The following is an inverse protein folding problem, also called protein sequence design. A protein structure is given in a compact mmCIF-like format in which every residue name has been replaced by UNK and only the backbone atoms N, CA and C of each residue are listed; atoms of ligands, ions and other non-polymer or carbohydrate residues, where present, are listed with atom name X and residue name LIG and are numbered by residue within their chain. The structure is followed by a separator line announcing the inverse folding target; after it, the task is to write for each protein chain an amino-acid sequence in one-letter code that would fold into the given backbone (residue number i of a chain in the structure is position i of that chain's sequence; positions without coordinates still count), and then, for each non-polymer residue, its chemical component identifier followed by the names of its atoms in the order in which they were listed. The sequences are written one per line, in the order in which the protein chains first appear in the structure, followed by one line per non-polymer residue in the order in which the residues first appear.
data_IF_565121959937
#
_entry.id   IF_565121959937
#
_cell.length_a   1.000
_cell.length_b   1.000
_cell.length_c   1.000
_cell.angle_alpha   90.00
_cell.angle_beta   90.00
_cell.angle_gamma   90.00
#
_symmetry.space_group_name_H-M   'P 1'
#
loop_
_entity.id
_entity.type
_entity.pdbx_description
1 polymer ?
#
# COMPACT_ATOMS: atom_id res chain seq x y z
N UNK A 1 10.65 2.37 6.81
CA UNK A 1 9.79 3.69 7.34
C UNK A 1 8.13 3.17 6.86
N UNK A 2 7.84 2.30 6.10
CA UNK A 2 6.27 2.30 6.53
C UNK A 2 5.95 1.24 7.90
N UNK A 3 6.71 0.53 8.17
CA UNK A 3 7.01 0.17 9.79
C UNK A 3 6.08 1.17 10.77
N UNK A 4 6.89 2.51 10.22
CA UNK A 4 6.25 3.78 11.09
C UNK A 4 4.94 4.36 11.19
N UNK A 5 4.49 3.58 9.84
CA UNK A 5 2.88 4.16 9.78
C UNK A 5 1.86 3.53 10.86
N UNK A 6 2.51 2.46 11.38
CA UNK A 6 1.33 1.54 12.79
C UNK A 6 1.12 2.64 13.64
N UNK A 7 1.57 3.41 14.42
CA UNK A 7 1.45 3.95 15.26
C UNK A 7 0.59 4.95 14.74
N UNK A 8 0.55 5.76 13.95
CA UNK A 8 -0.27 6.52 13.60
C UNK A 8 -1.97 6.26 12.82
N UNK A 9 -1.73 4.89 12.46
CA UNK A 9 -2.84 4.53 11.93
C UNK A 9 -3.75 3.43 13.42
N UNK A 10 -3.03 3.53 14.59
CA UNK A 10 -3.42 2.60 15.46
C UNK A 10 -4.16 3.68 16.46
N UNK A 11 -3.07 4.67 16.62
CA UNK A 11 -3.48 5.36 18.29
C UNK A 11 -3.78 7.06 17.65
N UNK A 12 -4.17 7.60 15.91
CA UNK A 12 -3.84 8.49 15.46
C UNK A 12 -3.04 9.90 15.99
N UNK A 13 -1.96 9.46 16.36
CA UNK A 13 -0.47 10.23 17.13
C UNK A 13 0.49 9.58 16.66
N UNK A 14 1.60 10.73 16.80
CA UNK A 14 2.71 10.24 16.41
C UNK A 14 3.86 10.69 17.34
N UNK A 15 4.72 10.44 18.21
CA UNK A 15 5.60 10.75 18.98
C UNK A 15 7.04 10.38 18.91
N UNK A 16 7.44 12.09 18.67
CA UNK A 16 8.92 12.62 17.95
C UNK A 16 9.61 12.79 19.40
N UNK A 17 10.96 11.63 19.46
CA UNK A 17 12.08 12.14 20.62
C UNK A 17 13.04 12.36 20.04
N UNK A 18 13.40 13.80 20.11
CA UNK A 18 14.72 14.12 19.97
C UNK A 18 15.77 14.41 21.07
N UNK A 19 16.93 13.86 20.77
CA UNK A 19 17.94 14.64 22.31
C UNK A 19 17.42 15.66 23.52
N UNK A 20 16.53 16.61 22.33
CA UNK A 20 16.29 17.90 23.57
C UNK A 20 14.82 17.94 23.65
N UNK A 21 13.89 17.00 23.08
CA UNK A 21 12.64 17.83 22.95
C UNK A 21 11.35 16.19 22.59
N UNK A 22 10.66 16.08 23.17
CA UNK A 22 9.54 15.50 23.07
C UNK A 22 8.64 15.88 22.49
N UNK A 23 8.06 15.53 21.63
CA UNK A 23 6.70 16.45 21.04
C UNK A 23 5.72 15.35 20.14
N UNK A 24 4.40 15.92 20.25
CA UNK A 24 3.66 14.46 20.36
C UNK A 24 2.28 15.63 18.70
N UNK A 25 2.03 14.37 18.08
CA UNK A 25 1.43 14.92 16.76
C UNK A 25 0.33 14.45 16.69
N UNK A 26 -0.69 15.17 16.26
CA UNK A 26 -2.25 14.01 16.26
C UNK A 26 -1.86 14.04 15.06
N UNK A 27 -2.52 12.36 14.31
CA UNK A 27 -2.53 11.89 12.72
C UNK A 27 -4.28 11.43 12.43
N UNK A 28 -4.98 12.63 12.32
CA UNK A 28 -6.25 12.07 11.53
C UNK A 28 -6.08 12.33 10.24
N UNK A 29 -5.67 10.79 9.49
CA UNK A 29 -5.95 11.25 7.87
C UNK A 29 -6.32 10.05 7.03
N UNK A 30 -6.87 9.56 6.40
CA UNK A 30 -7.13 8.61 5.28
C UNK A 30 -5.55 7.71 5.01
N UNK A 31 -5.28 6.74 5.36
CA UNK A 31 -4.36 6.17 4.47
C UNK A 31 -4.68 5.46 3.39
N UNK A 32 -3.83 5.65 2.13
CA UNK A 32 -4.42 4.87 1.07
C UNK A 32 -3.03 4.83 0.22
N UNK A 33 -2.84 3.69 -0.05
CA UNK A 33 -1.59 2.90 -0.57
C UNK A 33 -1.46 1.92 -2.09
N UNK A 34 -1.02 1.72 -2.91
CA UNK A 34 -0.98 1.01 -4.02
C UNK A 34 0.59 0.53 -4.13
N UNK A 35 0.13 -1.09 -4.48
CA UNK A 35 1.18 -1.94 -4.71
C UNK A 35 1.09 -2.89 -5.96
N UNK A 36 2.55 -3.02 -6.34
CA UNK A 36 2.62 -3.69 -8.04
C UNK A 36 1.99 -5.53 -7.03
N UNK A 37 1.50 -6.03 -8.57
CA UNK A 37 1.30 -7.89 -7.65
C UNK A 37 2.56 -8.43 -7.53
N UNK A 38 3.53 -7.64 -8.59
CA UNK A 38 5.32 -8.36 -8.29
C UNK A 38 6.23 -7.33 -8.68
N UNK A 39 7.39 -7.55 -8.52
CA UNK A 39 8.38 -6.62 -8.91
C UNK A 39 8.36 -6.34 -10.13
N UNK A 40 8.05 -7.17 -11.33
CA UNK A 40 8.04 -6.32 -12.60
C UNK A 40 6.40 -6.18 -13.19
N UNK A 41 5.67 -6.26 -11.81
CA UNK A 41 4.16 -5.81 -12.30
C UNK A 41 3.29 -6.27 -13.30
N UNK A 42 3.81 -7.22 -14.04
CA UNK A 42 3.34 -8.22 -14.97
C UNK A 42 2.21 -9.38 -14.58
N UNK A 43 2.25 -9.54 -13.62
CA UNK A 43 1.99 -10.67 -13.00
C UNK A 43 0.42 -11.15 -13.25
N UNK A 44 -0.48 -10.15 -13.13
CA UNK A 44 -1.75 -10.16 -13.91
C UNK A 44 -2.14 -9.41 -15.37
N UNK A 45 -0.78 -9.38 -16.10
CA UNK A 45 -0.79 -8.35 -17.51
C UNK A 45 -1.45 -9.64 -18.30
N UNK A 46 -2.37 -8.62 -19.02
CA UNK A 46 -3.27 -9.65 -20.19
C UNK A 46 -2.08 -9.42 -21.79
N UNK A 47 -1.53 -8.30 -21.70
CA UNK A 47 -0.26 -8.62 -22.71
C UNK A 47 0.96 -8.78 -22.63
N UNK A 48 1.65 -8.49 -21.44
CA UNK A 48 2.86 -8.66 -20.88
C UNK A 48 2.90 -10.18 -20.67
N UNK A 49 3.58 -10.86 -20.32
CA UNK A 49 4.13 -11.62 -19.80
C UNK A 49 5.17 -11.54 -18.20
N UNK A 50 4.88 -11.89 -17.31
CA UNK A 50 5.41 -12.12 -16.35
C UNK A 50 7.00 -12.88 -15.91
N UNK A 51 7.93 -12.18 -15.96
CA UNK A 51 9.43 -12.67 -15.45
C UNK A 51 9.87 -13.22 -14.29
N UNK A 52 8.83 -12.91 -13.02
CA UNK A 52 9.49 -12.93 -12.00
C UNK A 52 9.11 -14.35 -11.43
N UNK A 53 9.71 -15.01 -10.85
CA UNK A 53 9.74 -16.45 -10.04
C UNK A 53 8.91 -16.28 -9.17
N UNK A 54 8.29 -17.24 -8.77
CA UNK A 54 7.56 -17.61 -7.47
C UNK A 54 7.87 -16.94 -6.33
N UNK A 55 9.16 -17.02 -5.98
CA UNK A 55 9.76 -16.86 -4.79
C UNK A 55 10.08 -15.18 -4.58
N UNK A 56 10.55 -14.55 -5.91
CA UNK A 56 10.32 -13.30 -5.95
C UNK A 56 9.10 -12.49 -5.61
N UNK A 57 7.93 -13.04 -6.31
CA UNK A 57 6.70 -12.57 -5.83
C UNK A 57 6.24 -12.83 -4.72
N UNK A 58 6.42 -14.26 -3.64
CA UNK A 58 6.00 -14.15 -2.43
C UNK A 58 7.14 -13.41 -1.71
N UNK A 59 8.17 -13.13 -1.69
CA UNK A 59 9.28 -11.93 -1.66
C UNK A 59 8.62 -10.78 -0.98
N UNK A 60 8.28 -10.11 -2.76
CA UNK A 60 7.54 -9.02 -2.84
C UNK A 60 6.64 -8.76 -2.20
N UNK A 61 5.95 -9.85 -2.03
CA UNK A 61 4.11 -9.27 -1.31
C UNK A 61 4.92 -9.24 0.27
N UNK A 62 5.85 -10.04 0.73
CA UNK A 62 6.12 -10.07 2.00
C UNK A 62 6.67 -8.69 2.80
N UNK A 63 7.14 -7.82 1.73
CA UNK A 63 8.08 -6.84 2.23
C UNK A 63 6.95 -5.86 3.16
N UNK A 64 5.91 -6.06 2.80
CA UNK A 64 4.76 -4.95 4.03
C UNK A 64 4.34 -5.98 5.21
N UNK A 65 4.58 -5.25 6.60
CA UNK A 65 4.26 -6.38 6.99
C UNK A 65 2.88 -6.41 7.68
N UNK A 66 2.63 -7.67 8.36
CA UNK A 66 1.90 -8.02 8.72
C UNK A 66 0.56 -7.09 9.87
N UNK A 67 1.45 -6.00 11.03
CA UNK A 67 0.71 -5.35 11.57
C UNK A 67 0.25 -3.91 10.38
N UNK A 68 1.03 -3.77 10.08
CA UNK A 68 0.15 -2.58 9.14
C UNK A 68 -0.95 -3.25 7.78
N UNK A 69 -0.53 -4.72 7.35
CA UNK A 69 -1.76 -4.96 6.73
C UNK A 69 -3.28 -5.21 7.24
N UNK A 70 -2.86 -5.31 8.47
CA UNK A 70 -4.35 -5.49 9.81
C UNK A 70 -4.18 -3.92 10.25
N UNK A 71 -4.21 -3.23 9.65
CA UNK A 71 -4.60 -1.75 9.33
C UNK A 71 -5.41 -1.26 8.31
N UNK A 72 -5.25 -2.19 7.16
CA UNK A 72 -6.05 -1.63 5.71
C UNK A 72 -7.30 -2.31 6.35
N UNK A 73 -8.23 -1.67 6.14
CA UNK A 73 -9.48 -1.73 6.08
C UNK A 73 -9.98 -2.49 4.69
N UNK A 74 -9.73 -1.50 3.40
CA UNK A 74 -10.23 -2.15 1.93
C UNK A 74 -9.24 -2.48 1.14
N UNK A 75 -8.94 -3.51 0.48
CA UNK A 75 -8.00 -4.11 -0.22
C UNK A 75 -9.13 -4.52 -1.79
N UNK A 76 -8.36 -3.30 -2.68
CA UNK A 76 -9.43 -3.43 -3.96
C UNK A 76 -7.81 -3.85 -5.15
N UNK A 77 -8.49 -5.05 -5.56
CA UNK A 77 -7.33 -5.33 -6.82
C UNK A 77 -8.15 -4.50 -7.75
N UNK A 78 -6.86 -4.23 -8.91
CA UNK A 78 -7.05 -3.16 -9.83
C UNK A 78 -6.73 -3.90 -11.37
N UNK A 79 -7.52 -4.13 -12.38
CA UNK A 79 -7.15 -4.32 -13.31
C UNK A 79 -6.74 -4.03 -14.04
N UNK A 80 -6.08 -4.44 -15.49
CA UNK A 80 -5.57 -3.75 -16.38
C UNK A 80 -6.63 -3.01 -17.43
N UNK A 81 -6.61 -1.63 -17.40
CA UNK A 81 -7.05 -0.79 -18.28
C UNK A 81 -7.55 -0.73 -19.83
N UNK A 82 -8.62 -1.22 -20.32
CA UNK A 82 -8.19 -1.80 -22.13
C UNK A 82 -8.53 0.22 -22.62
N UNK A 83 -8.59 0.32 -23.72
CA UNK A 83 -9.16 1.54 -24.69
C UNK A 83 -10.76 2.19 -24.36
N UNK A 84 -11.82 0.99 -24.52
CA UNK A 84 -12.59 0.92 -24.53
C UNK A 84 -13.64 0.63 -22.90
N UNK A 85 -12.73 0.87 -21.67
CA UNK A 85 -13.12 1.15 -20.56
C UNK A 85 -13.77 2.67 -20.19
N UNK A 86 -14.93 2.43 -19.65
CA UNK A 86 -15.36 3.94 -19.44
C UNK A 86 -15.90 3.57 -17.68
N UNK A 87 -15.26 5.23 -17.40
CA UNK A 87 -15.77 5.21 -15.90
C UNK A 87 -17.67 4.99 -15.56
N UNK A 88 -18.08 4.20 -14.62
CA UNK A 88 -19.36 4.06 -14.39
C UNK A 88 -19.80 5.58 -13.66
N UNK A 89 -18.98 5.91 -13.09
CA UNK A 89 -18.86 6.78 -11.93
C UNK A 89 -18.08 8.21 -12.66
N UNK A 90 -19.10 9.74 -12.51
CA UNK A 90 -18.27 10.59 -12.81
C UNK A 90 -18.05 11.23 -11.28
N UNK A 91 -17.21 12.07 -10.50
CA UNK A 91 -16.64 12.51 -9.41
C UNK A 91 -17.73 13.79 -10.02
N UNK A 92 -19.17 14.37 -9.30
CA UNK A 92 -19.64 15.72 -9.37
C UNK A 92 -18.81 16.56 -8.53
#
# INVERSE_FOLDING_TARGET
IIESLREPLEDHKIHISRVNSKITYETKFSFIAAQNPCPCGNLFSKNLSCVCSENEIKKYKNHISAPIMDRIDLYVAMDEISKDDKTSISSK
#
